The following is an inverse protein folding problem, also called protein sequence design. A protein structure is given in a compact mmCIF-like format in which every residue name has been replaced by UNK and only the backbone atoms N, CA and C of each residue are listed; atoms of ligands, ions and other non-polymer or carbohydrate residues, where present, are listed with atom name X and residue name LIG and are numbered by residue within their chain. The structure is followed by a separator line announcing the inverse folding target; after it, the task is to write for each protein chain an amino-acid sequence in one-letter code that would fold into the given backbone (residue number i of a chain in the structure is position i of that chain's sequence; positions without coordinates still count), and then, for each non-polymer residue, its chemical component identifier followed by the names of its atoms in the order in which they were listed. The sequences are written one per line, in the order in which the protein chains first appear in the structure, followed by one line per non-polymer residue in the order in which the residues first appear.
data_IF_330707684591
#
_entry.id   IF_330707684591
#
_cell.length_a   1.000
_cell.length_b   1.000
_cell.length_c   1.000
_cell.angle_alpha   90.00
_cell.angle_beta   90.00
_cell.angle_gamma   90.00
#
_symmetry.space_group_name_H-M   'P 1'
#
loop_
_entity.id
_entity.type
_entity.pdbx_description
1 polymer ?
#
# COMPACT_ATOMS: atom_id res chain seq x y z
N UNK A 1 -7.46 8.92 -7.34
CA UNK A 1 -6.97 9.94 -8.06
C UNK A 1 -7.65 11.29 -9.12
N UNK A 2 -8.88 11.09 -9.08
CA UNK A 2 -9.41 11.97 -10.17
C UNK A 2 -10.01 13.36 -9.00
N UNK A 3 -9.98 12.91 -7.62
CA UNK A 3 -10.05 14.22 -6.48
C UNK A 3 -8.88 14.45 -6.51
N UNK A 4 -8.20 14.49 -6.30
CA UNK A 4 -6.60 14.12 -5.23
C UNK A 4 -5.21 14.87 -6.34
N UNK A 5 -5.77 14.14 -7.37
CA UNK A 5 -3.92 14.14 -8.29
C UNK A 5 -4.84 15.02 -9.28
N UNK A 6 -3.96 15.87 -10.01
CA UNK A 6 -3.86 16.57 -11.25
C UNK A 6 -2.89 15.87 -12.02
N UNK A 7 -3.20 16.42 -13.54
CA UNK A 7 -2.90 14.94 -14.80
C UNK A 7 -2.50 13.70 -14.52
N UNK A 8 -3.49 12.83 -14.58
CA UNK A 8 -3.16 11.44 -14.11
C UNK A 8 -3.45 10.93 -15.18
N UNK A 9 -2.22 10.34 -15.99
CA UNK A 9 -1.57 9.37 -16.62
C UNK A 9 -1.67 8.33 -16.68
N UNK A 10 -2.74 7.47 -16.97
CA UNK A 10 -2.68 5.61 -16.76
C UNK A 10 -1.80 5.20 -17.87
N UNK A 11 -0.95 4.52 -17.25
CA UNK A 11 0.10 3.37 -18.05
C UNK A 11 -0.32 1.78 -18.02
N UNK A 12 -1.14 1.61 -19.08
CA UNK A 12 -1.67 0.28 -19.29
C UNK A 12 -0.54 -0.59 -19.19
N UNK A 13 -1.27 -1.99 -18.97
CA UNK A 13 -0.42 -2.95 -18.64
C UNK A 13 1.22 -3.56 -19.62
N UNK A 14 1.48 -4.89 -19.14
CA UNK A 14 3.12 -5.15 -19.44
C UNK A 14 3.17 -5.86 -20.33
N UNK A 15 2.23 -5.75 -21.45
CA UNK A 15 1.43 -7.30 -22.12
C UNK A 15 1.49 -8.48 -21.37
N UNK A 16 2.04 -9.29 -20.82
CA UNK A 16 1.94 -10.43 -19.68
C UNK A 16 1.04 -10.77 -18.97
N UNK A 17 -0.53 -11.21 -19.26
CA UNK A 17 -1.69 -10.67 -18.74
C UNK A 17 -2.61 -9.95 -17.76
N UNK A 18 -3.56 -9.25 -17.76
CA UNK A 18 -4.33 -8.56 -17.22
C UNK A 18 -3.89 -8.59 -15.71
N UNK A 19 -3.24 -7.48 -15.64
CA UNK A 19 -3.51 -6.50 -14.01
C UNK A 19 -4.43 -6.18 -13.45
N UNK A 20 -5.59 -6.59 -13.44
CA UNK A 20 -6.83 -6.16 -13.69
C UNK A 20 -6.87 -5.56 -12.43
N UNK A 21 -6.46 -5.65 -10.87
CA UNK A 21 -6.20 -5.48 -10.15
C UNK A 21 -5.12 -3.95 -9.03
N UNK A 22 -4.34 -3.56 -10.44
CA UNK A 22 -3.16 -2.93 -10.31
C UNK A 22 -3.32 -1.48 -11.16
N UNK A 23 -3.42 -0.30 -10.72
CA UNK A 23 -3.62 0.35 -11.36
C UNK A 23 -1.70 1.77 -11.17
N UNK A 24 -1.38 1.53 -12.57
CA UNK A 24 -0.06 2.06 -12.30
C UNK A 24 -0.33 3.52 -13.32
N UNK A 25 0.11 4.58 -12.75
CA UNK A 25 0.19 6.37 -13.46
C UNK A 25 1.03 7.29 -12.57
N UNK A 26 1.50 8.55 -14.07
CA UNK A 26 2.20 9.46 -13.63
C UNK A 26 0.86 10.39 -13.25
N UNK A 27 1.14 10.93 -12.30
CA UNK A 27 0.48 12.07 -11.64
C UNK A 27 0.88 13.24 -10.74
N UNK A 28 0.14 14.03 -10.59
CA UNK A 28 0.96 15.52 -9.44
C UNK A 28 0.39 15.33 -8.18
N UNK A 29 0.55 15.44 -7.22
CA UNK A 29 0.30 15.92 -5.93
C UNK A 29 0.60 17.07 -5.67
N UNK A 30 -0.49 17.91 -5.80
CA UNK A 30 0.45 19.59 -5.19
C UNK A 30 1.25 20.18 -6.22
N UNK A 31 1.37 20.00 -7.59
CA UNK A 31 2.21 20.32 -8.43
C UNK A 31 3.44 18.89 -8.90
N UNK A 32 3.55 18.36 -7.45
CA UNK A 32 4.72 17.52 -7.68
C UNK A 32 4.34 16.20 -8.17
N UNK A 33 5.59 15.78 -9.86
CA UNK A 33 5.41 15.06 -10.41
C UNK A 33 5.48 13.12 -9.66
N UNK A 34 5.04 12.69 -9.37
CA UNK A 34 5.13 11.16 -8.67
C UNK A 34 4.52 9.64 -10.05
N UNK A 35 5.35 8.87 -9.78
CA UNK A 35 4.64 7.56 -9.66
C UNK A 35 3.90 7.39 -8.77
N UNK A 36 2.59 7.02 -9.10
CA UNK A 36 1.26 5.91 -8.66
C UNK A 36 0.91 4.72 -8.91
N UNK A 37 1.68 3.80 -7.60
CA UNK A 37 1.23 2.62 -7.87
C UNK A 37 -0.39 2.43 -7.21
N UNK A 38 -1.17 1.55 -7.60
CA UNK A 38 -2.70 1.62 -7.05
C UNK A 38 -3.12 0.24 -6.92
N UNK A 39 -3.78 -0.81 -5.89
CA UNK A 39 -4.46 -1.56 -5.84
C UNK A 39 -5.52 -1.19 -5.62
N UNK A 40 -6.48 -2.10 -6.50
CA UNK A 40 -7.69 -1.67 -7.18
C UNK A 40 -8.57 -2.70 -6.43
N UNK A 41 -9.88 -2.54 -5.73
CA UNK A 41 -11.17 -3.37 -5.20
C UNK A 41 -12.20 -3.45 -6.44
N UNK A 42 -12.24 -2.78 -7.47
CA UNK A 42 -13.02 -2.39 -8.32
C UNK A 42 -13.91 -4.13 -8.81
N UNK A 43 -13.48 -4.95 -8.70
CA UNK A 43 -14.43 -6.28 -9.45
C UNK A 43 -14.22 -7.11 -8.47
N UNK A 44 -13.76 -7.10 -7.03
CA UNK A 44 -14.01 -8.31 -6.35
C UNK A 44 -12.71 -8.84 -6.48
N UNK A 45 -11.66 -8.58 -6.86
CA UNK A 45 -10.46 -9.35 -7.80
C UNK A 45 -9.30 -9.16 -6.53
N UNK A 46 -8.50 -10.75 -6.16
CA UNK A 46 -7.62 -10.73 -5.45
C UNK A 46 -6.20 -10.97 -6.51
N UNK A 47 -5.34 -10.47 -5.36
CA UNK A 47 -3.94 -10.32 -6.22
C UNK A 47 -3.35 -10.90 -6.59
N UNK A 48 -3.03 -11.45 -8.38
CA UNK A 48 -1.87 -12.39 -8.26
C UNK A 48 -1.06 -11.87 -8.95
N UNK A 49 0.10 -12.59 -9.63
CA UNK A 49 1.19 -12.54 -9.89
C UNK A 49 1.66 -11.52 -11.14
N UNK A 50 0.47 -11.40 -11.46
CA UNK A 50 0.39 -10.43 -12.48
C UNK A 50 0.56 -8.82 -12.20
N UNK A 51 -0.59 -8.68 -10.83
CA UNK A 51 -0.22 -7.70 -10.19
C UNK A 51 1.11 -7.16 -9.69
N UNK A 52 1.29 -8.04 -9.58
CA UNK A 52 2.73 -7.89 -8.53
C UNK A 52 3.83 -7.40 -9.88
N UNK A 53 3.91 -8.11 -10.75
CA UNK A 53 4.74 -7.96 -11.73
C UNK A 53 4.54 -6.44 -12.22
N UNK A 54 2.92 -5.97 -12.19
CA UNK A 54 3.09 -4.36 -12.53
C UNK A 54 3.53 -3.55 -11.71
N UNK A 55 3.66 -4.58 -10.15
CA UNK A 55 3.84 -3.24 -8.98
C UNK A 55 5.23 -3.03 -9.43
N UNK A 56 6.18 -4.04 -9.31
CA UNK A 56 7.55 -3.51 -9.67
C UNK A 56 8.03 -3.12 -11.22
N UNK A 57 6.96 -2.98 -12.17
CA UNK A 57 7.32 -1.93 -13.29
C UNK A 57 7.52 -0.69 -12.68
N UNK A 58 6.17 -0.63 -11.74
CA UNK A 58 5.57 0.79 -11.29
C UNK A 58 7.08 1.62 -10.38
N UNK A 59 8.00 0.37 -9.96
CA UNK A 59 9.11 0.53 -8.95
C UNK A 59 10.09 0.73 -9.49
N UNK A 60 11.10 -0.04 -10.89
CA UNK A 60 11.55 0.20 -11.97
C UNK A 60 11.35 1.12 -12.12
N UNK A 61 10.02 1.79 -13.16
CA UNK A 61 9.84 3.66 -13.66
C UNK A 61 10.07 4.54 -12.94
N UNK A 62 9.98 4.26 -11.71
CA UNK A 62 10.22 5.48 -10.29
C UNK A 62 11.43 5.58 -10.08
N UNK A 63 12.40 4.61 -9.96
CA UNK A 63 13.35 4.52 -10.19
C UNK A 63 14.38 5.28 -11.33
N UNK A 64 14.03 5.06 -12.32
CA UNK A 64 14.40 5.78 -13.82
C UNK A 64 14.03 6.85 -14.28
N UNK A 65 13.13 7.32 -13.41
CA UNK A 65 12.80 8.84 -13.50
C UNK A 65 12.78 9.41 -12.20
N UNK A 66 13.78 8.80 -11.48
CA UNK A 66 14.06 9.75 -10.33
C UNK A 66 12.85 10.48 -9.48
N UNK A 67 11.30 9.67 -10.21
CA UNK A 67 10.54 10.43 -9.25
C UNK A 67 9.99 9.35 -8.18
N UNK A 68 9.55 10.65 -7.23
CA UNK A 68 8.50 9.74 -5.69
C UNK A 68 7.57 8.85 -6.45
N UNK A 69 8.01 7.41 -5.48
CA UNK A 69 6.78 6.44 -5.28
C UNK A 69 5.78 6.64 -4.34
N UNK A 70 4.29 6.68 -4.99
CA UNK A 70 3.47 6.77 -4.20
C UNK A 70 2.55 5.42 -3.90
N UNK A 71 2.32 4.54 -3.24
CA UNK A 71 1.35 3.61 -3.16
C UNK A 71 0.01 3.65 -2.19
N UNK A 72 -0.60 3.04 -3.16
CA UNK A 72 -2.08 3.11 -2.71
C UNK A 72 -2.55 1.41 -2.36
N UNK A 73 -2.74 1.44 -0.98
CA UNK A 73 -3.15 -0.29 -0.45
C UNK A 73 -4.53 -0.64 -0.27
N UNK A 74 -5.69 -1.09 -0.77
CA UNK A 74 -7.11 -1.67 -0.69
C UNK A 74 -6.97 -2.83 -1.55
N UNK A 75 -7.17 -4.23 -0.77
CA UNK A 75 -6.70 -5.36 -1.03
C UNK A 75 -7.20 -5.94 -0.18
N UNK A 76 -8.58 -7.40 -0.90
CA UNK A 76 -9.11 -8.10 0.31
C UNK A 76 -8.04 -9.61 0.55
N UNK A 77 -6.72 -9.51 -0.74
CA UNK A 77 -5.57 -9.89 -0.03
C UNK A 77 -5.07 -10.92 -1.27
N UNK A 78 -4.26 -12.11 -1.53
CA UNK A 78 -3.80 -12.75 -2.51
C UNK A 78 -5.01 -13.50 -3.17
N UNK A 79 -4.56 -13.84 -5.16
CA UNK A 79 -5.28 -15.04 -5.59
C UNK A 79 -4.71 -16.45 -4.66
N UNK A 80 -6.09 -17.40 -4.31
CA UNK A 80 -5.55 -18.24 -3.85
C UNK A 80 -5.87 -19.33 -4.64
N UNK A 81 -5.19 -19.72 -5.75
CA UNK A 81 -5.63 -20.47 -6.70
C UNK A 81 -4.43 -21.46 -7.02
N UNK A 82 -4.40 -22.76 -7.98
CA UNK A 82 -3.92 -23.60 -8.25
C UNK A 82 -2.95 -22.44 -9.37
N UNK A 83 -3.25 -21.74 -10.32
CA UNK A 83 -3.09 -20.88 -11.10
C UNK A 83 -1.60 -19.73 -10.63
N UNK A 84 -2.09 -18.60 -9.85
CA UNK A 84 -1.88 -17.86 -8.69
C UNK A 84 -0.27 -18.76 -8.09
N UNK A 85 -0.39 -19.92 -7.64
CA UNK A 85 1.11 -20.81 -6.91
C UNK A 85 1.24 -21.08 -8.42
N UNK A 86 1.01 -21.27 -9.52
CA UNK A 86 1.81 -22.26 -10.51
C UNK A 86 2.67 -20.54 -11.24
N UNK A 87 1.83 -19.42 -11.11
CA UNK A 87 2.41 -18.18 -11.63
C UNK A 87 3.56 -17.45 -10.97
N UNK A 88 4.25 -17.83 -9.32
CA UNK A 88 5.12 -18.08 -8.71
C UNK A 88 4.44 -16.44 -7.56
N UNK A 89 3.36 -16.63 -6.90
CA UNK A 89 2.98 -15.63 -6.77
C UNK A 89 3.83 -15.20 -5.10
N UNK A 90 4.04 -16.51 -4.26
CA UNK A 90 4.88 -16.08 -3.16
C UNK A 90 5.83 -15.11 -3.64
N UNK A 91 6.77 -15.69 -4.85
CA UNK A 91 7.95 -15.25 -5.21
C UNK A 91 7.97 -13.59 -5.81
N UNK A 92 6.90 -13.45 -5.95
CA UNK A 92 6.23 -11.96 -6.63
C UNK A 92 6.47 -10.79 -5.44
N UNK A 93 5.80 -11.74 -4.19
CA UNK A 93 5.76 -11.13 -3.16
C UNK A 93 6.77 -10.46 -2.84
N UNK A 94 7.75 -11.91 -2.20
CA UNK A 94 8.97 -11.84 -1.79
C UNK A 94 9.92 -10.40 -2.63
N UNK A 95 10.10 -10.69 -4.32
CA UNK A 95 10.53 -9.62 -4.58
C UNK A 95 10.23 -8.12 -4.94
N UNK A 96 8.55 -7.95 -4.63
CA UNK A 96 8.17 -6.81 -4.17
C UNK A 96 8.87 -6.04 -3.60
N UNK A 97 8.71 -6.68 -2.13
CA UNK A 97 8.97 -6.73 -0.59
C UNK A 97 10.85 -6.20 -0.87
N UNK A 98 11.42 -7.02 -1.66
CA UNK A 98 12.72 -6.68 -1.92
C UNK A 98 13.09 -5.46 -2.70
N UNK A 99 12.78 -4.94 -3.55
CA UNK A 99 12.60 -4.13 -4.62
C UNK A 99 12.33 -2.43 -3.85
N UNK A 100 11.08 -2.43 -3.17
CA UNK A 100 10.48 -1.54 -2.09
C UNK A 100 11.18 -1.28 -1.61
N UNK A 101 12.01 -2.11 -0.29
CA UNK A 101 12.83 -1.56 0.62
C UNK A 101 14.06 -0.90 0.65
N UNK A 102 14.56 -1.19 -1.09
CA UNK A 102 15.88 -1.43 -1.54
C UNK A 102 15.86 0.10 -2.34
N UNK A 103 14.15 0.42 -2.45
CA UNK A 103 14.39 1.48 -3.81
C UNK A 103 14.89 2.91 -3.49
N UNK A 104 15.74 3.57 -4.31
CA UNK A 104 16.66 4.70 -4.27
C UNK A 104 15.30 6.11 -3.88
N UNK A 105 14.65 6.07 -4.43
CA UNK A 105 13.48 7.12 -4.81
C UNK A 105 12.61 7.61 -3.63
N UNK A 106 12.32 8.70 -2.88
CA UNK A 106 11.31 9.13 -1.96
C UNK A 106 9.79 7.45 -2.38
N UNK A 107 9.30 7.11 -1.52
CA UNK A 107 8.30 6.46 -1.58
C UNK A 107 7.40 6.70 0.39
N UNK A 108 5.96 6.48 -0.70
CA UNK A 108 5.20 6.94 0.33
C UNK A 108 4.04 5.66 0.24
N UNK A 109 3.86 4.96 1.19
CA UNK A 109 2.39 4.46 1.18
C UNK A 109 1.46 4.50 2.01
N UNK A 110 0.11 4.33 1.45
CA UNK A 110 -1.11 4.89 1.70
C UNK A 110 -1.90 3.38 2.05
N UNK A 111 -2.61 3.52 3.06
CA UNK A 111 -3.48 2.32 3.25
C UNK A 111 -4.74 2.89 3.70
N UNK A 112 -5.30 3.10 2.30
CA UNK A 112 -6.38 3.63 2.22
C UNK A 112 -7.59 3.12 3.10
N UNK A 113 -7.85 1.58 3.14
CA UNK A 113 -9.09 0.53 3.51
C UNK A 113 -8.21 -0.70 3.86
N UNK A 114 -8.68 -1.64 3.23
CA UNK A 114 -8.44 -3.02 3.26
C UNK A 114 -6.47 -3.60 3.01
N UNK A 115 -5.67 -3.48 3.89
CA UNK A 115 -4.81 -4.07 3.46
C UNK A 115 -4.76 -5.52 3.89
N UNK A 116 -4.71 -6.32 3.24
CA UNK A 116 -5.06 -7.71 3.74
C UNK A 116 -4.00 -8.64 3.19
N UNK A 117 -3.07 -9.36 3.86
CA UNK A 117 -2.21 -11.07 3.04
C UNK A 117 -0.51 -9.91 2.75
N UNK A 118 -0.37 -10.68 1.89
CA UNK A 118 1.62 -10.96 1.37
C UNK A 118 1.24 -9.70 0.28
N UNK A 119 0.36 -9.33 -0.50
CA UNK A 119 0.48 -8.16 -1.64
C UNK A 119 0.44 -7.11 -0.91
N UNK A 120 -0.54 -6.77 0.55
CA UNK A 120 -0.51 -5.62 1.41
C UNK A 120 1.19 -5.55 1.74
N UNK A 121 1.05 -6.05 2.66
CA UNK A 121 2.74 -6.06 3.45
C UNK A 121 3.96 -6.46 2.37
N UNK A 122 3.82 -6.48 1.20
CA UNK A 122 4.18 -6.23 0.00
C UNK A 122 4.55 -4.63 -0.39
N UNK A 123 3.69 -3.36 0.30
CA UNK A 123 3.81 -2.77 -0.04
C UNK A 123 3.47 -1.76 0.34
N UNK A 124 4.02 -1.95 1.83
CA UNK A 124 4.04 -1.03 3.44
C UNK A 124 5.03 -0.72 3.29
N UNK A 125 6.44 -1.07 3.08
CA UNK A 125 7.81 -0.96 3.69
C UNK A 125 8.44 0.46 2.85
N UNK A 126 7.91 1.55 2.78
CA UNK A 126 7.74 2.51 2.66
C UNK A 126 8.72 3.75 3.70
N UNK A 127 9.22 4.96 2.87
CA UNK A 127 9.81 6.04 3.69
C UNK A 127 9.02 6.37 4.86
N UNK A 128 7.69 6.92 4.13
CA UNK A 128 6.70 7.01 5.06
C UNK A 128 5.61 6.23 5.03
N UNK A 129 4.33 5.70 6.10
CA UNK A 129 3.19 5.20 5.86
C UNK A 129 2.24 6.13 6.66
N UNK A 130 1.72 6.36 5.60
CA UNK A 130 -0.32 7.12 5.94
C UNK A 130 -1.49 6.05 5.83
N UNK A 131 -1.94 6.50 6.68
CA UNK A 131 -3.51 5.34 6.60
C UNK A 131 -4.52 6.45 6.53
N UNK A 132 -5.59 5.99 6.01
CA UNK A 132 -6.67 6.46 6.46
C UNK A 132 -7.28 6.31 7.64
N UNK A 133 -8.32 7.22 8.48
CA UNK A 133 -8.71 6.68 9.67
C UNK A 133 -9.07 4.85 10.12
N UNK A 134 -9.94 4.72 8.87
CA UNK A 134 -10.52 3.32 9.09
C UNK A 134 -9.61 2.21 7.97
N UNK A 135 -8.83 2.35 7.75
CA UNK A 135 -7.36 1.47 7.38
C UNK A 135 -7.52 0.83 8.27
N UNK A 136 -6.88 -0.25 8.01
CA UNK A 136 -6.19 -1.75 8.36
C UNK A 136 -5.70 -2.52 7.97
N UNK A 137 -4.13 -3.10 8.37
CA UNK A 137 -3.31 -4.32 7.98
C UNK A 137 -3.40 -5.39 9.32
N UNK A 138 -3.67 -6.28 8.39
CA UNK A 138 -3.56 -7.80 8.85
C UNK A 138 -2.58 -9.07 7.90
N UNK A 139 -1.92 -9.87 8.07
CA UNK A 139 -1.18 -10.70 7.51
C UNK A 139 -2.51 -11.67 6.86
N UNK A 140 -3.53 -11.92 7.73
CA UNK A 140 -4.39 -12.70 7.60
C UNK A 140 -5.64 -11.77 7.91
N UNK A 141 -6.90 -12.05 6.70
CA UNK A 141 -8.40 -11.47 7.65
C UNK A 141 -8.63 -11.83 8.20
N UNK A 142 -9.43 -11.10 9.65
CA UNK A 142 -9.93 -11.55 11.01
C UNK A 142 -10.97 -12.37 10.61
N UNK A 143 -11.94 -12.64 9.74
CA UNK A 143 -12.60 -13.45 9.77
C UNK A 143 -11.78 -14.95 8.88
N UNK A 144 -10.94 -14.95 8.45
CA UNK A 144 -10.17 -16.22 7.70
C UNK A 144 -9.09 -16.46 9.25
N UNK A 145 -8.67 -15.67 10.25
CA UNK A 145 -7.92 -15.71 11.77
C UNK A 145 -9.50 -16.87 12.39
N UNK A 146 -10.49 -16.27 12.33
CA UNK A 146 -11.44 -16.73 12.93
C UNK A 146 -11.92 -18.41 12.73
N UNK A 147 -11.70 -18.27 11.51
CA UNK A 147 -11.92 -19.17 10.93
C UNK A 147 -11.22 -20.20 11.39
N UNK A 148 -9.84 -20.14 11.23
CA UNK A 148 -8.44 -21.17 11.66
C UNK A 148 -8.74 -21.49 13.39
N UNK A 149 -9.11 -20.65 13.51
CA UNK A 149 -8.91 -20.63 15.71
C UNK A 149 -10.14 -21.19 16.56
N UNK A 150 -11.40 -20.80 15.49
CA UNK A 150 -12.62 -21.26 16.66
C UNK A 150 -13.49 -21.81 15.52
N UNK A 151 -13.32 -21.72 14.10
CA UNK A 151 -14.24 -22.80 13.10
C UNK A 151 -15.03 -21.80 12.62
N UNK A 152 -15.39 -20.86 12.93
CA UNK A 152 -16.33 -19.50 12.76
C UNK A 152 -15.89 -18.29 12.45
N UNK A 153 -16.47 -17.36 12.20
CA UNK A 153 -16.54 -16.27 11.75
C UNK A 153 -17.00 -14.92 12.61
N UNK A 154 -17.66 -15.49 13.96
CA UNK A 154 -18.21 -14.22 14.77
C UNK A 154 -17.52 -14.00 15.65
N UNK A 155 -15.95 -14.27 15.85
CA UNK A 155 -14.75 -13.71 16.34
C UNK A 155 -13.54 -12.89 16.20
N UNK A 156 -14.58 -12.55 14.74
CA UNK A 156 -13.36 -11.61 13.99
C UNK A 156 -13.22 -10.19 14.38
N UNK A 157 -14.22 -9.99 14.86
CA UNK A 157 -13.67 -8.69 15.57
C UNK A 157 -13.02 -8.45 17.32
N UNK A 158 -12.82 -9.85 17.91
CA UNK A 158 -12.18 -10.13 18.47
C UNK A 158 -10.91 -10.14 18.78
N UNK A 159 -10.26 -10.82 17.43
CA UNK A 159 -9.45 -11.03 16.47
C UNK A 159 -8.56 -9.86 16.30
N UNK A 160 -9.56 -8.97 15.26
CA UNK A 160 -9.11 -7.93 14.51
C UNK A 160 -8.22 -6.78 16.16
N UNK A 161 -9.19 -6.92 16.83
CA UNK A 161 -8.77 -5.84 18.34
C UNK A 161 -7.15 -6.50 18.83
N UNK A 162 -7.63 -7.79 19.08
CA UNK A 162 -6.48 -8.51 19.67
C UNK A 162 -5.20 -8.29 18.81
N UNK A 163 -5.07 -8.04 17.54
CA UNK A 163 -3.76 -8.03 16.90
C UNK A 163 -3.55 -6.97 16.63
N UNK A 164 -3.90 -5.66 17.20
CA UNK A 164 -3.29 -4.69 16.98
C UNK A 164 -3.79 -4.22 15.58
N UNK A 165 -4.71 -4.84 14.19
CA UNK A 165 -4.40 -4.32 13.02
C UNK A 165 -5.17 -2.70 12.52
N UNK A 166 -5.28 -1.87 13.34
CA UNK A 166 -6.16 -0.87 13.18
C UNK A 166 -5.55 0.06 12.33
N UNK A 167 -5.77 1.20 11.82
CA UNK A 167 -4.80 2.43 11.59
C UNK A 167 -4.55 3.39 13.04
N UNK A 168 -4.66 2.97 13.95
CA UNK A 168 -4.18 3.55 15.66
C UNK A 168 -3.72 2.30 16.37
N UNK A 169 -3.67 1.53 16.01
CA UNK A 169 -2.58 0.25 16.36
C UNK A 169 -1.66 0.58 15.87
N UNK A 170 -1.26 0.52 14.30
CA UNK A 170 -0.48 0.51 13.58
C UNK A 170 0.36 2.10 13.81
N UNK A 171 -0.23 2.81 13.94
CA UNK A 171 0.68 4.13 15.14
C UNK A 171 0.91 3.88 16.18
N UNK A 172 0.49 3.56 16.82
CA UNK A 172 1.22 3.50 18.13
C UNK A 172 2.28 2.31 17.88
N UNK A 173 2.57 1.45 17.37
CA UNK A 173 3.42 0.45 16.80
C UNK A 173 4.52 1.32 16.28
N UNK A 174 4.21 2.32 15.37
CA UNK A 174 5.25 2.75 14.56
C UNK A 174 5.20 1.97 12.94
N UNK A 175 4.19 1.59 12.64
CA UNK A 175 4.29 1.01 11.31
C UNK A 175 3.63 1.90 10.46
N UNK A 176 2.45 2.90 11.22
CA UNK A 176 1.80 3.92 10.33
C UNK A 176 2.59 5.50 11.01
N UNK A 177 2.57 6.23 10.33
CA UNK A 177 3.69 8.01 10.81
C UNK A 177 2.35 8.64 11.05
N UNK A 178 0.83 8.73 10.28
CA UNK A 178 -0.08 9.65 9.72
C UNK A 178 -1.11 8.70 9.73
N UNK A 179 -2.19 9.69 10.35
CA UNK A 179 -3.63 9.36 9.94
C UNK A 179 -4.62 10.41 9.37
N UNK A 180 -4.78 10.09 8.16
CA UNK A 180 -5.52 11.24 7.86
C UNK A 180 -7.23 10.91 8.32
N UNK A 181 -8.04 12.23 8.52
CA UNK A 181 -9.25 11.43 8.88
C UNK A 181 -10.52 11.68 7.99
N UNK A 182 -11.48 10.62 8.76
CA UNK A 182 -12.82 10.36 7.98
C UNK A 182 -13.46 11.21 8.28
N UNK A 183 -14.74 11.69 7.97
CA UNK A 183 -16.15 12.64 8.36
C UNK A 183 -17.33 11.88 8.05
N UNK A 184 -17.83 11.25 8.69
CA UNK A 184 -17.57 10.20 9.50
C UNK A 184 -17.16 9.24 8.80
N UNK A 185 -16.92 8.98 7.52
CA UNK A 185 -16.13 7.61 6.59
C UNK A 185 -15.74 8.64 5.25
N UNK A 186 -14.79 7.78 4.38
CA UNK A 186 -14.46 8.50 3.36
C UNK A 186 -15.43 8.28 2.24
N UNK A 187 -16.03 7.30 2.38
CA UNK A 187 -17.35 7.10 1.31
C UNK A 187 -18.37 8.27 1.29
N UNK A 188 -18.88 9.04 2.71
CA UNK A 188 -19.71 9.94 2.62
C UNK A 188 -18.79 11.40 2.07
N UNK A 189 -17.51 11.48 2.19
CA UNK A 189 -17.16 12.54 1.21
C UNK A 189 -15.65 12.51 0.56
N UNK A 190 -16.16 11.64 -0.13
CA UNK A 190 -15.21 11.41 -1.39
C UNK A 190 -14.45 12.50 -1.59
N UNK A 191 -14.90 13.36 -2.14
CA UNK A 191 -13.87 14.38 -2.74
C UNK A 191 -13.31 15.26 -1.59
N UNK A 192 -13.83 15.47 -0.34
CA UNK A 192 -12.62 16.25 0.62
C UNK A 192 -12.08 15.33 1.35
N UNK A 193 -12.83 13.96 1.32
CA UNK A 193 -11.20 12.82 1.74
C UNK A 193 -10.13 13.17 0.82
N UNK A 194 -10.23 12.53 -0.18
CA UNK A 194 -9.47 11.84 -1.51
C UNK A 194 -8.17 13.53 -1.40
N UNK A 195 -9.04 14.89 -1.24
CA UNK A 195 -7.99 16.41 -1.32
C UNK A 195 -7.19 16.45 -0.27
N UNK A 196 -7.95 15.77 1.25
CA UNK A 196 -7.07 15.73 2.75
C UNK A 196 -5.89 14.72 2.34
N UNK A 197 -6.47 13.27 1.90
CA UNK A 197 -5.35 12.69 1.69
C UNK A 197 -4.25 12.95 0.69
N UNK A 198 -4.40 13.87 -0.53
CA UNK A 198 -3.98 14.23 -1.64
C UNK A 198 -2.63 15.35 -0.87
N UNK A 199 -3.08 15.90 -0.01
CA UNK A 199 -2.18 17.44 0.96
C UNK A 199 -1.73 16.26 1.83
N UNK A 200 -1.87 15.59 2.65
CA UNK A 200 -1.01 14.47 3.69
C UNK A 200 0.40 14.26 2.61
N UNK A 201 -0.22 13.03 1.39
CA UNK A 201 0.93 12.68 0.22
C UNK A 201 2.06 13.63 -0.29
N UNK A 202 1.22 14.72 -0.54
CA UNK A 202 1.75 15.95 -0.71
C UNK A 202 2.94 16.51 -0.02
N UNK A 203 2.55 16.83 0.88
CA UNK A 203 3.64 17.44 2.83
C UNK A 203 4.72 16.35 2.63
N UNK A 204 4.12 14.78 2.84
CA UNK A 204 5.22 13.69 3.01
C UNK A 204 6.43 13.53 1.90
N UNK A 205 5.77 13.63 0.48
CA UNK A 205 6.95 13.49 -0.64
C UNK A 205 8.07 15.03 -0.79
N UNK A 206 7.35 16.46 0.01
CA UNK A 206 7.72 17.63 -0.13
C UNK A 206 9.20 17.05 0.82
N UNK A 207 8.79 16.72 2.04
CA UNK A 207 9.54 16.75 3.22
C UNK A 207 10.69 15.16 3.25
N UNK A 208 10.15 14.13 2.24
CA UNK A 208 11.13 13.31 1.70
C UNK A 208 12.13 13.38 1.21
N UNK A 209 11.97 14.44 -0.21
CA UNK A 209 12.81 14.83 -1.16
C UNK A 209 14.05 16.39 -0.53
N UNK A 210 13.79 16.29 0.51
CA UNK A 210 15.04 17.32 1.35
C UNK A 210 16.18 16.76 1.82
N UNK A 211 15.48 15.02 2.24
CA UNK A 211 16.14 13.95 2.90
C UNK A 211 17.35 13.29 1.94
N UNK A 212 18.74 13.63 1.88
CA UNK A 212 19.41 12.75 0.90
C UNK A 212 19.61 11.46 0.94
N UNK A 213 19.40 10.77 -0.31
CA UNK A 213 19.09 9.55 -0.92
C UNK A 213 19.55 7.95 0.18
N UNK A 214 20.88 8.41 0.47
CA UNK A 214 21.31 7.43 1.73
C UNK A 214 20.92 7.75 2.72
N UNK A 215 20.72 8.46 3.40
CA UNK A 215 20.00 8.77 4.62
C UNK A 215 18.37 8.10 4.76
N UNK A 216 17.81 8.37 3.70
CA UNK A 216 16.44 8.48 3.70
C UNK A 216 16.56 6.37 3.41
N UNK A 217 17.30 5.75 2.23
CA UNK A 217 17.31 4.49 2.53
C UNK A 217 17.95 3.81 4.50
N UNK A 218 18.84 4.39 4.40
CA UNK A 218 19.27 3.60 5.99
C UNK A 218 18.22 4.23 6.99
N UNK A 219 17.59 5.09 6.99
CA UNK A 219 16.46 5.41 7.35
C UNK A 219 15.25 4.37 7.71
N UNK A 220 14.87 4.06 6.67
CA UNK A 220 14.26 3.17 5.91
C UNK A 220 14.63 1.36 6.54
N UNK A 221 15.38 1.03 6.68
CA UNK A 221 16.07 -0.07 6.49
C UNK A 221 16.49 -0.28 7.90
N UNK A 222 16.50 1.12 8.35
CA UNK A 222 16.67 0.54 10.72
C UNK A 222 15.34 0.99 11.05
N UNK A 223 14.19 1.47 10.59
CA UNK A 223 12.83 0.85 10.66
C UNK A 223 12.02 -0.34 10.67
N UNK A 224 12.08 -0.87 9.44
CA UNK A 224 11.55 -2.18 9.59
C UNK A 224 12.51 -3.17 10.05
N UNK A 225 13.80 -3.04 10.85
CA UNK A 225 14.67 -3.35 11.50
C UNK A 225 14.31 -4.11 12.68
N UNK A 226 13.30 -3.05 12.91
CA UNK A 226 12.71 -2.86 14.20
C UNK A 226 11.27 -3.28 14.65
N UNK A 227 10.52 -3.21 13.75
CA UNK A 227 9.20 -3.48 13.81
C UNK A 227 9.28 -5.05 14.00
N UNK A 228 8.07 -5.30 15.49
CA UNK A 228 8.47 -6.75 16.32
C UNK A 228 9.49 -7.05 17.37
N UNK A 229 10.08 -5.77 17.54
CA UNK A 229 11.60 -5.64 18.69
C UNK A 229 10.33 -4.37 19.80
N UNK A 230 10.28 -5.02 20.89
CA UNK A 230 9.72 -4.26 22.05
C UNK A 230 11.41 -3.15 22.28
#
# INVERSE_FOLDING_TARGET
LRHGATDPVLLSGTGQGEAATTLLALARFAGQPVVVLGQQRLTGGLVGPASLREARRGMALAAELRLPLVLVIDTAGPALSAEAEQGGLAGQIAQCLAELVTLDTPTVSVLLGQGSGGPALAMVPADRVLAALHGWLAPLPPEGASAIVFRDTDHAAELAAAQGIRSRDLLASGIVDVIVPEHPDAADEPVEFARRLALAVAAEVAALREIPADERLAARLRRYRRVGFP
#
